data_IF_252627992469
#
_entry.id   IF_252627992469
#
_cell.length_a   1.000
_cell.length_b   1.000
_cell.length_c   1.000
_cell.angle_alpha   90.00
_cell.angle_beta   90.00
_cell.angle_gamma   90.00
#
_symmetry.space_group_name_H-M   'P 1'
#
loop_
_entity.id
_entity.type
_entity.pdbx_description
1 polymer ?
#
# COMPACT_ATOMS: atom_id res chain seq x y z
N UNK A 1 -0.93 -0.54 -39.63
CA UNK A 1 -0.70 -1.10 -38.27
C UNK A 1 -1.95 -2.04 -38.34
N UNK A 2 -2.65 -2.84 -38.48
CA UNK A 2 -3.70 -3.30 -38.00
C UNK A 2 -3.95 -2.94 -36.54
N UNK A 3 -5.61 -2.82 -36.19
CA UNK A 3 -6.27 -2.72 -35.74
C UNK A 3 -5.93 -3.37 -33.97
N UNK A 4 -5.44 -4.35 -34.61
CA UNK A 4 -4.98 -5.55 -33.44
C UNK A 4 -3.75 -5.78 -32.51
N UNK A 5 -2.70 -5.10 -33.88
CA UNK A 5 -1.65 -4.44 -33.64
C UNK A 5 -1.37 -3.57 -32.38
N UNK A 6 -1.83 -2.27 -32.75
CA UNK A 6 -2.64 -1.03 -32.27
C UNK A 6 -3.03 -1.35 -30.58
N UNK A 7 -3.85 -2.48 -30.41
CA UNK A 7 -4.18 -2.47 -29.42
C UNK A 7 -3.52 -3.54 -28.52
N UNK A 8 -2.82 -4.25 -29.30
CA UNK A 8 -1.78 -5.02 -28.43
C UNK A 8 -0.95 -4.10 -28.13
N UNK A 9 -0.01 -3.14 -28.52
CA UNK A 9 0.92 -2.44 -28.26
C UNK A 9 0.50 -1.23 -27.15
N UNK A 10 -1.05 -1.18 -26.71
CA UNK A 10 -1.52 -0.41 -26.05
C UNK A 10 -1.73 -1.18 -24.75
N UNK A 11 -2.09 -2.26 -24.60
CA UNK A 11 -1.76 -3.36 -23.56
C UNK A 11 -0.59 -3.72 -23.21
N UNK A 12 0.33 -3.51 -23.72
CA UNK A 12 2.02 -3.78 -23.39
C UNK A 12 2.36 -2.53 -22.71
N UNK A 13 2.28 -1.17 -23.23
CA UNK A 13 2.41 0.16 -22.67
C UNK A 13 1.64 -0.27 -21.44
N UNK A 14 0.47 -0.23 -21.05
CA UNK A 14 -0.29 -0.13 -20.00
C UNK A 14 0.63 -1.07 -18.53
N UNK A 15 0.90 -2.63 -19.17
CA UNK A 15 1.95 -3.39 -18.38
C UNK A 15 3.13 -2.96 -18.10
N UNK A 16 3.96 -2.04 -19.07
CA UNK A 16 5.14 -2.05 -18.78
C UNK A 16 5.63 -0.61 -18.70
N UNK A 17 4.60 0.16 -18.32
CA UNK A 17 4.41 1.38 -17.87
C UNK A 17 5.13 1.31 -16.01
N UNK A 18 5.10 1.03 -15.63
CA UNK A 18 5.39 0.70 -14.17
C UNK A 18 7.14 0.38 -14.14
N UNK A 19 7.44 0.15 -15.16
CA UNK A 19 8.57 -0.26 -15.60
C UNK A 19 9.70 0.22 -16.31
N UNK A 20 8.61 1.17 -16.92
CA UNK A 20 9.47 2.37 -18.42
C UNK A 20 10.63 2.99 -17.81
N UNK A 21 11.02 3.66 -16.66
CA UNK A 21 11.88 4.24 -15.68
C UNK A 21 12.47 3.50 -15.10
N UNK A 22 13.87 3.68 -14.86
CA UNK A 22 14.75 3.46 -13.84
C UNK A 22 14.71 3.80 -11.90
N UNK A 23 13.16 4.36 -11.89
CA UNK A 23 12.37 4.68 -10.30
C UNK A 23 11.20 3.97 -10.50
N UNK A 24 11.39 2.75 -11.16
CA UNK A 24 9.96 1.60 -10.99
C UNK A 24 9.76 1.23 -9.63
N UNK A 25 10.79 1.07 -8.73
CA UNK A 25 11.11 1.00 -7.71
C UNK A 25 9.94 2.04 -6.47
N UNK A 26 10.13 3.12 -7.07
CA UNK A 26 9.23 4.13 -6.42
C UNK A 26 7.29 3.97 -6.84
N UNK A 27 6.94 3.55 -7.84
CA UNK A 27 6.09 2.91 -8.07
C UNK A 27 5.48 1.64 -7.31
N UNK A 28 6.23 0.67 -7.60
CA UNK A 28 5.82 -0.25 -6.80
C UNK A 28 6.02 -0.53 -5.23
N UNK A 29 6.07 0.76 -4.35
CA UNK A 29 6.02 0.28 -3.03
C UNK A 29 4.95 -0.12 -2.55
N UNK A 30 3.46 -0.37 -2.83
CA UNK A 30 2.56 -0.66 -2.48
C UNK A 30 2.74 -2.44 -2.68
N UNK A 31 3.57 -2.84 -3.23
CA UNK A 31 4.31 -4.76 -3.55
C UNK A 31 4.71 -4.86 -2.42
N UNK A 32 5.55 -4.54 -1.42
CA UNK A 32 5.97 -4.79 0.10
C UNK A 32 5.10 -5.21 0.93
N UNK A 33 3.92 -3.93 1.05
CA UNK A 33 2.73 -3.62 1.72
C UNK A 33 1.99 -5.01 1.55
N UNK A 34 1.46 -5.17 0.28
CA UNK A 34 0.95 -6.35 0.35
C UNK A 34 1.51 -7.76 0.47
N UNK A 35 2.72 -7.99 0.34
CA UNK A 35 3.46 -9.00 0.54
C UNK A 35 3.38 -9.64 2.45
N UNK A 36 3.65 -8.49 2.99
CA UNK A 36 3.57 -8.37 4.64
C UNK A 36 2.62 -8.95 5.58
N UNK A 37 1.70 -9.60 4.92
CA UNK A 37 0.58 -10.13 5.25
C UNK A 37 -0.18 -11.19 5.10
N UNK A 38 0.07 -12.60 5.11
CA UNK A 38 -1.25 -13.30 4.61
C UNK A 38 -2.98 -13.39 5.46
N UNK A 39 -3.19 -13.05 6.41
CA UNK A 39 -4.36 -12.84 6.78
C UNK A 39 -5.02 -11.21 7.48
N UNK A 40 -4.03 -10.59 7.03
CA UNK A 40 -4.14 -9.35 7.35
C UNK A 40 -4.36 -8.63 5.56
N UNK A 41 -3.93 -9.76 4.96
CA UNK A 41 -3.36 -9.11 3.21
C UNK A 41 -5.03 -8.48 2.51
N UNK A 42 -6.23 -9.24 2.74
CA UNK A 42 -7.03 -8.98 1.65
C UNK A 42 -7.55 -7.51 2.12
N UNK A 43 -8.22 -7.20 3.41
CA UNK A 43 -8.73 -5.85 3.34
C UNK A 43 -7.77 -4.82 3.91
N UNK A 44 -7.07 -4.87 4.35
CA UNK A 44 -5.79 -3.71 4.50
C UNK A 44 -4.60 -3.38 3.28
N UNK A 45 -4.58 -4.32 2.73
CA UNK A 45 -3.61 -4.07 1.44
C UNK A 45 -4.81 -3.65 0.17
N UNK A 46 -6.33 -4.03 -0.08
CA UNK A 46 -7.01 -3.56 -1.14
C UNK A 46 -7.04 -1.91 -0.82
N UNK A 47 -7.15 -1.46 0.48
CA UNK A 47 -7.32 -0.20 1.19
C UNK A 47 -6.14 0.55 -0.13
N UNK A 48 -4.53 0.30 0.49
CA UNK A 48 -3.26 0.74 0.12
C UNK A 48 -3.93 0.91 -1.31
N UNK A 49 -3.87 -0.51 -2.36
CA UNK A 49 -4.06 -0.65 -3.71
C UNK A 49 -5.04 0.49 -4.34
N UNK A 50 -6.60 0.42 -3.81
CA UNK A 50 -7.10 1.15 -4.14
C UNK A 50 -7.24 2.90 -4.18
N UNK A 51 -6.49 3.01 -2.89
CA UNK A 51 -5.71 4.33 -2.44
C UNK A 51 -4.72 4.79 -3.49
N UNK A 52 -3.34 4.15 -3.58
CA UNK A 52 -2.59 3.89 -4.85
C UNK A 52 -2.49 4.21 -6.36
N UNK A 53 -4.60 3.70 -6.91
CA UNK A 53 -4.78 3.60 -7.67
C UNK A 53 -5.30 5.23 -8.55
N UNK A 54 -6.31 5.28 -7.06
CA UNK A 54 -6.94 6.92 -7.22
C UNK A 54 -5.35 8.06 -7.57
N UNK A 55 -4.73 7.97 -6.98
CA UNK A 55 -3.28 8.56 -7.01
C UNK A 55 -2.89 8.84 -8.15
N UNK A 56 -2.72 7.62 -8.49
CA UNK A 56 -1.84 7.16 -10.07
C UNK A 56 -2.80 7.88 -11.09
N UNK A 57 -4.50 7.37 -10.59
CA UNK A 57 -5.20 8.11 -11.95
C UNK A 57 -5.10 9.56 -11.87
N UNK A 58 -4.74 10.36 -10.93
CA UNK A 58 -4.75 11.84 -10.45
C UNK A 58 -3.71 12.72 -10.89
N UNK A 59 -2.48 11.97 -10.86
CA UNK A 59 -0.69 12.38 -11.10
C UNK A 59 -0.83 12.09 -12.28
N UNK A 60 -1.78 10.80 -13.19
CA UNK A 60 -1.59 11.04 -14.94
C UNK A 60 -2.14 11.56 -15.62
N UNK A 61 -3.74 11.76 -15.14
CA UNK A 61 -4.34 13.18 -15.90
C UNK A 61 -4.40 14.60 -15.62
N UNK A 62 -3.09 14.60 -14.86
CA UNK A 62 -2.14 16.10 -14.46
C UNK A 62 -0.75 15.87 -15.67
N UNK A 63 -0.66 14.82 -16.36
CA UNK A 63 0.99 14.52 -16.83
C UNK A 63 2.12 15.01 -15.98
N UNK A 64 1.64 14.58 -14.39
CA UNK A 64 2.90 14.62 -13.43
C UNK A 64 3.48 13.41 -13.15
N UNK A 65 4.81 13.12 -13.33
CA UNK A 65 5.64 12.08 -11.98
C UNK A 65 4.73 11.37 -11.17
N UNK A 66 4.57 10.11 -10.84
CA UNK A 66 3.85 9.47 -9.78
C UNK A 66 4.59 10.13 -8.22
N UNK A 67 3.68 10.58 -7.58
CA UNK A 67 4.05 11.59 -6.46
C UNK A 67 4.81 10.84 -5.45
N UNK A 68 5.79 11.35 -4.99
CA UNK A 68 6.18 10.82 -3.93
C UNK A 68 5.31 10.61 -2.16
N UNK A 69 5.43 9.32 -1.81
CA UNK A 69 4.55 8.77 -0.85
C UNK A 69 3.52 9.52 0.12
N UNK A 70 2.70 9.83 -0.43
CA UNK A 70 1.48 10.61 0.76
C UNK A 70 0.74 9.48 1.31
N UNK A 71 1.17 8.48 2.44
CA UNK A 71 1.02 7.49 2.44
C UNK A 71 -0.54 7.70 3.38
N UNK A 72 -0.81 8.66 4.38
CA UNK A 72 -2.04 9.44 4.96
C UNK A 72 -2.91 9.29 3.73
N UNK A 73 -2.83 10.27 2.63
CA UNK A 73 -3.39 10.28 1.65
C UNK A 73 -4.26 9.29 1.30
N UNK A 74 -3.25 8.25 0.60
CA UNK A 74 -3.14 7.06 0.10
C UNK A 74 -4.19 6.53 0.96
N UNK A 75 -4.33 5.85 2.03
CA UNK A 75 -4.83 5.34 2.86
C UNK A 75 -6.26 5.10 2.91
N UNK A 76 -6.21 7.02 3.43
CA UNK A 76 -7.97 7.87 3.00
C UNK A 76 -8.69 7.65 2.19
N UNK A 77 -7.74 7.88 0.66
CA UNK A 77 -8.50 7.96 -0.46
C UNK A 77 -8.86 6.30 -0.62
N UNK A 78 -8.00 5.55 -0.11
CA UNK A 78 -8.20 3.87 -0.54
C UNK A 78 -9.55 3.73 0.71
N UNK A 79 -9.49 3.96 1.43
CA UNK A 79 -10.13 3.51 2.55
C UNK A 79 -11.99 3.87 1.99
N UNK A 80 -12.07 5.51 1.59
CA UNK A 80 -13.32 5.78 1.04
C UNK A 80 -13.70 4.54 -0.35
N UNK A 81 -12.96 4.95 -1.22
CA UNK A 81 -13.33 3.89 -2.47
C UNK A 81 -13.69 2.36 -1.87
N UNK A 82 -12.34 1.87 -1.18
CA UNK A 82 -13.52 0.75 -0.43
C UNK A 82 -14.82 0.50 0.59
N UNK A 83 -14.78 1.48 0.91
CA UNK A 83 -15.92 1.42 1.43
C UNK A 83 -17.04 1.25 0.63
N UNK A 84 -17.44 2.44 -0.10
CA UNK A 84 -17.90 2.24 -1.62
C UNK A 84 -18.07 0.96 -2.53
N UNK A 85 -17.26 0.42 -2.64
CA UNK A 85 -16.80 -0.58 -3.28
C UNK A 85 -18.08 -1.81 -2.45
N UNK A 86 -17.78 -2.02 -1.08
CA UNK A 86 -18.50 -2.79 -0.51
C UNK A 86 -20.03 -2.74 -0.55
N UNK A 87 -20.63 -1.21 -0.44
CA UNK A 87 -21.73 -0.69 -0.35
C UNK A 87 -22.42 -0.97 -1.72
N UNK A 88 -21.98 -0.86 -2.77
CA UNK A 88 -22.20 -1.82 -4.29
C UNK A 88 -22.40 -3.04 -4.22
N UNK A 89 -20.99 -3.86 -4.13
CA UNK A 89 -21.54 -5.45 -3.06
C UNK A 89 -22.86 -6.05 -2.45
N UNK A 90 -22.93 -5.20 -1.58
CA UNK A 90 -24.30 -5.29 -0.77
C UNK A 90 -25.52 -5.12 -1.44
N UNK A 91 -25.56 -4.57 -2.92
CA UNK A 91 -26.97 -4.57 -3.40
C UNK A 91 -27.30 -5.48 -4.07
N UNK A 92 -26.23 -6.80 -4.90
CA UNK A 92 -27.15 -7.87 -4.81
C UNK A 92 -27.07 -9.06 -4.22
N UNK A 93 -26.88 -8.90 -2.73
CA UNK A 93 -27.11 -9.46 -1.54
C UNK A 93 -28.86 -9.17 -1.48
N UNK A 94 -28.88 -7.69 -1.42
CA UNK A 94 -29.99 -7.35 -1.18
C UNK A 94 -31.58 -7.82 -1.76
N UNK A 95 -30.38 -7.98 -3.28
CA UNK A 95 -31.73 -8.65 -4.24
C UNK A 95 -31.73 -9.66 -4.27
N UNK A 96 -30.97 -11.07 -3.40
CA UNK A 96 -31.27 -11.97 -3.60
C UNK A 96 -32.19 -12.18 -2.42
N UNK A 97 -31.94 -11.64 -1.09
CA UNK A 97 -33.02 -12.09 -0.02
C UNK A 97 -34.18 -11.38 -0.75
N UNK A 98 -34.61 -10.57 -1.41
CA UNK A 98 -35.81 -10.01 -1.63
C UNK A 98 -36.23 -11.22 -2.71
N UNK A 99 -35.65 -11.78 -3.84
CA UNK A 99 -36.19 -12.73 -4.26
C UNK A 99 -35.90 -14.49 -3.48
N UNK A 100 -36.05 -14.46 -2.26
CA UNK A 100 -36.02 -15.46 -1.51
C UNK A 100 -34.96 -16.16 -1.66
N UNK A 101 -33.71 -15.88 -2.33
CA UNK A 101 -32.24 -16.18 -2.17
C UNK A 101 -31.61 -16.18 -1.20
N UNK A 102 -30.86 -17.61 -1.08
CA UNK A 102 -29.60 -17.11 0.21
C UNK A 102 -28.29 -16.20 -0.11
N UNK A 103 -28.81 -15.87 -1.41
CA UNK A 103 -27.18 -14.91 -1.91
C UNK A 103 -26.22 -15.72 -1.54
N UNK A 104 -24.77 -15.00 -1.76
CA UNK A 104 -23.26 -15.70 -1.63
C UNK A 104 -22.90 -15.65 -0.27
N UNK A 105 -23.65 -15.02 0.84
CA UNK A 105 -23.61 -15.26 2.51
C UNK A 105 -24.00 -16.26 2.93
N UNK A 106 -25.20 -16.57 1.85
CA UNK A 106 -25.77 -18.50 2.57
C UNK A 106 -24.67 -19.67 1.96
N UNK A 107 -24.56 -19.53 0.93
CA UNK A 107 -23.46 -20.47 0.64
C UNK A 107 -21.68 -20.59 1.52
N UNK A 108 -21.55 -19.26 2.12
CA UNK A 108 -20.95 -19.80 2.99
C UNK A 108 -20.80 -19.78 4.33
N UNK A 109 -22.20 -19.73 4.49
CA UNK A 109 -22.60 -20.27 5.93
C UNK A 109 -23.04 -21.27 5.69
N UNK A 110 -23.31 -22.09 4.84
CA UNK A 110 -23.87 -23.50 4.40
C UNK A 110 -22.63 -24.43 4.42
N UNK A 111 -21.39 -23.65 3.73
CA UNK A 111 -19.96 -24.50 3.87
C UNK A 111 -19.69 -24.33 5.06
N UNK A 112 -20.03 -23.15 6.16
CA UNK A 112 -19.52 -23.29 7.38
C UNK A 112 -20.10 -24.38 8.54
N UNK A 113 -21.19 -24.26 7.91
CA UNK A 113 -22.01 -25.82 8.36
C UNK A 113 -21.77 -27.41 8.45
N UNK A 114 -21.66 -27.12 6.98
CA UNK A 114 -20.61 -28.06 6.58
C UNK A 114 -19.57 -28.80 7.01
N UNK A 115 -18.57 -27.77 7.02
CA UNK A 115 -17.06 -27.82 7.83
C UNK A 115 -17.08 -28.98 9.34
N UNK A 116 -18.53 -28.08 10.14
CA UNK A 116 -18.81 -28.05 11.22
C UNK A 116 -19.48 -29.48 12.08
N UNK A 117 -20.53 -29.52 10.84
CA UNK A 117 -21.18 -30.61 10.86
C UNK A 117 -21.58 -31.68 10.45
N UNK A 118 -20.63 -32.13 9.52
CA UNK A 118 -20.49 -33.06 8.59
C UNK A 118 -21.61 -33.14 7.51
N UNK A 119 -21.22 -34.14 6.57
CA UNK A 119 -21.91 -34.40 5.26
C UNK A 119 -23.25 -35.07 5.33
N UNK A 120 -24.01 -35.19 6.23
CA UNK A 120 -25.49 -35.56 6.64
C UNK A 120 -26.54 -34.76 6.72
N UNK A 121 -26.30 -33.54 6.50
CA UNK A 121 -27.30 -32.32 6.06
C UNK A 121 -27.35 -31.83 5.01
N UNK A 122 -26.37 -32.57 4.05
CA UNK A 122 -26.11 -32.00 2.53
C UNK A 122 -26.64 -32.26 1.59
N UNK A 123 -28.13 -32.88 1.23
CA UNK A 123 -28.23 -33.51 0.01
C UNK A 123 -29.69 -32.45 -0.31
N UNK A 124 -29.64 -32.19 -1.40
CA UNK A 124 -30.41 -31.52 -2.12
C UNK A 124 -31.23 -30.99 -2.15
N UNK A 125 -31.44 -29.62 -2.36
CA UNK A 125 -32.09 -28.49 -3.49
C UNK A 125 -31.90 -27.48 -3.52
N UNK A 126 -30.49 -26.58 -3.17
CA UNK A 126 -29.83 -25.43 -2.95
C UNK A 126 -29.42 -25.25 -4.48
N UNK A 127 -29.14 -26.11 -5.14
CA UNK A 127 -28.13 -25.92 -6.73
C UNK A 127 -28.91 -24.76 -7.55
N UNK A 128 -29.98 -24.87 -7.89
CA UNK A 128 -30.61 -23.52 -8.33
C UNK A 128 -30.60 -22.07 -7.95
N UNK A 129 -31.03 -21.94 -6.54
CA UNK A 129 -30.99 -20.93 -5.71
C UNK A 129 -29.47 -20.41 -5.96
N UNK A 130 -28.32 -21.13 -5.68
CA UNK A 130 -26.58 -20.94 -6.09
C UNK A 130 -26.35 -20.54 -7.43
N UNK A 131 -27.08 -21.03 -8.53
CA UNK A 131 -26.63 -20.63 -9.81
C UNK A 131 -27.30 -19.38 -10.15
N UNK A 132 -28.81 -19.16 -9.18
CA UNK A 132 -29.37 -17.95 -9.96
C UNK A 132 -28.53 -16.77 -9.08
N UNK A 133 -28.26 -16.81 -7.72
CA UNK A 133 -27.51 -15.82 -7.13
C UNK A 133 -26.03 -15.40 -7.99
N UNK A 134 -25.71 -16.33 -8.30
CA UNK A 134 -24.21 -16.25 -9.49
C UNK A 134 -24.16 -15.71 -10.29
N UNK A 135 -25.26 -15.70 -10.41
CA UNK A 135 -25.60 -15.28 -11.71
C UNK A 135 -26.16 -13.41 -11.75
N UNK A 136 -27.12 -13.66 -10.93
CA UNK A 136 -27.54 -11.98 -10.19
C UNK A 136 -26.00 -11.47 -10.04
N UNK A 137 -25.40 -11.98 -9.35
CA UNK A 137 -23.25 -11.40 -8.83
C UNK A 137 -22.90 -11.24 -10.13
N UNK A 138 -23.42 -11.80 -10.91
CA UNK A 138 -22.03 -12.05 -12.09
C UNK A 138 -22.69 -10.69 -13.23
N UNK A 139 -24.55 -10.47 -13.20
CA UNK A 139 -24.67 -9.54 -13.89
C UNK A 139 -24.08 -8.17 -13.45
N UNK A 140 -24.59 -8.15 -12.18
CA UNK A 140 -24.49 -7.01 -11.40
C UNK A 140 -22.82 -6.28 -10.93
N UNK A 141 -21.82 -7.44 -11.03
CA UNK A 141 -20.52 -7.07 -11.34
C UNK A 141 -20.28 -6.35 -12.49
N UNK A 142 -20.85 -7.23 -13.94
CA UNK A 142 -20.65 -6.57 -15.05
C UNK A 142 -20.92 -4.82 -15.12
N UNK A 143 -21.83 -4.64 -14.48
CA UNK A 143 -22.56 -3.29 -14.79
C UNK A 143 -21.66 -2.18 -13.39
N UNK A 144 -21.48 -2.76 -12.26
CA UNK A 144 -21.17 -1.78 -11.25
C UNK A 144 -19.62 -1.56 -11.49
N UNK A 145 -19.04 -2.27 -11.78
CA UNK A 145 -17.35 -2.17 -12.00
C UNK A 145 -17.24 -0.88 -12.89
N UNK A 146 -17.55 -1.02 -14.25
CA UNK A 146 -17.27 0.31 -14.88
C UNK A 146 -17.92 1.45 -14.21
N UNK A 147 -19.14 1.28 -13.61
CA UNK A 147 -19.44 2.23 -12.64
C UNK A 147 -18.71 3.09 -11.63
N UNK A 148 -18.07 1.84 -11.10
CA UNK A 148 -16.98 2.32 -9.70
C UNK A 148 -15.98 2.89 -10.42
N UNK A 149 -15.43 2.56 -11.45
CA UNK A 149 -14.55 3.09 -12.26
C UNK A 149 -14.29 4.39 -12.53
N UNK A 150 -15.34 4.80 -13.21
CA UNK A 150 -15.91 6.15 -12.89
C UNK A 150 -16.04 7.32 -12.18
N UNK A 151 -16.36 6.45 -11.49
CA UNK A 151 -16.68 7.59 -9.88
C UNK A 151 -15.08 7.73 -9.31
N UNK A 152 -14.42 6.26 -9.49
CA UNK A 152 -12.62 6.64 -9.51
C UNK A 152 -12.24 7.69 -10.05
N UNK A 153 -11.95 8.13 -11.30
CA UNK A 153 -12.23 9.07 -12.38
C UNK A 153 -12.20 10.19 -11.76
N UNK A 154 -13.44 10.11 -11.86
CA UNK A 154 -14.55 11.46 -11.43
C UNK A 154 -14.04 12.24 -9.44
N UNK A 155 -13.42 10.96 -9.23
CA UNK A 155 -13.17 11.25 -7.54
C UNK A 155 -11.41 12.11 -7.70
N UNK A 156 -10.62 10.85 -8.79
CA UNK A 156 -9.17 11.61 -8.65
C UNK A 156 -8.67 13.02 -9.63
N UNK A 157 -9.88 13.05 -10.65
CA UNK A 157 -9.56 14.40 -11.11
C UNK A 157 -10.46 15.79 -9.63
N UNK A 158 -11.71 15.65 -8.80
CA UNK A 158 -12.03 16.44 -8.54
C UNK A 158 -11.29 16.54 -7.26
N UNK A 159 -11.12 15.77 -6.20
CA UNK A 159 -10.86 15.48 -4.81
C UNK A 159 -11.95 15.43 -4.04
N UNK A 160 -13.19 15.13 -4.41
CA UNK A 160 -14.26 14.63 -3.50
C UNK A 160 -14.64 13.55 -3.55
N UNK A 161 -14.51 12.90 -2.74
CA UNK A 161 -15.31 11.62 -2.85
C UNK A 161 -16.59 11.44 -2.87
N UNK A 162 -17.61 12.29 -2.91
CA UNK A 162 -18.66 12.16 -3.23
C UNK A 162 -19.34 12.03 -4.73
N UNK A 163 -18.22 11.89 -5.37
CA UNK A 163 -18.26 11.27 -6.98
C UNK A 163 -18.11 10.08 -7.20
N UNK A 164 -17.84 9.59 -6.53
CA UNK A 164 -17.70 7.89 -6.19
C UNK A 164 -19.38 7.59 -6.25
N UNK A 165 -20.20 8.09 -5.61
CA UNK A 165 -21.58 7.99 -4.78
C UNK A 165 -22.57 8.42 -6.25
N UNK A 166 -22.15 9.06 -6.90
CA UNK A 166 -23.02 10.23 -7.84
C UNK A 166 -23.70 9.04 -9.19
N UNK A 167 -24.50 8.23 -8.89
CA UNK A 167 -24.51 7.28 -9.93
C UNK A 167 -24.97 7.81 -11.63
N UNK A 168 -25.96 9.00 -11.55
CA UNK A 168 -26.08 9.43 -12.50
C UNK A 168 -25.00 10.05 -13.35
N UNK A 169 -24.35 10.86 -12.79
CA UNK A 169 -23.01 11.11 -13.48
C UNK A 169 -21.79 10.36 -13.71
N UNK A 170 -22.11 9.60 -13.07
CA UNK A 170 -20.77 8.14 -13.56
C UNK A 170 -21.79 7.67 -14.67
N UNK A 171 -23.20 6.86 -14.72
CA UNK A 171 -23.52 6.83 -15.66
C UNK A 171 -23.38 7.07 -16.78
N UNK A 172 -23.64 8.80 -16.82
CA UNK A 172 -23.72 9.34 -18.02
C UNK A 172 -22.20 9.26 -18.18
N UNK A 173 -21.13 9.55 -17.65
CA UNK A 173 -19.92 9.37 -18.17
C UNK A 173 -19.26 7.93 -18.88
N UNK A 174 -19.85 7.15 -18.51
CA UNK A 174 -20.00 5.80 -19.16
C UNK A 174 -20.42 5.93 -20.59
N UNK A 175 -21.77 5.85 -20.10
CA UNK A 175 -22.08 6.21 -21.93
C UNK A 175 -21.39 6.83 -22.50
N UNK A 176 -21.25 7.99 -22.62
CA UNK A 176 -20.08 8.89 -23.18
C UNK A 176 -19.35 8.22 -23.41
N UNK A 177 -18.42 7.43 -22.85
CA UNK A 177 -17.31 6.92 -23.10
C UNK A 177 -17.15 5.29 -23.16
N UNK A 178 -18.54 4.79 -23.66
CA UNK A 178 -18.99 2.91 -23.35
C UNK A 178 -17.54 2.64 -24.46
N UNK A 179 -17.20 2.98 -25.89
CA UNK A 179 -16.22 2.33 -26.48
C UNK A 179 -14.72 2.25 -25.84
N UNK A 180 -14.43 3.54 -24.96
CA UNK A 180 -13.17 3.02 -24.34
C UNK A 180 -12.95 1.94 -23.14
N UNK A 181 -14.57 2.37 -22.35
CA UNK A 181 -14.71 1.05 -21.20
C UNK A 181 -14.99 -0.20 -21.83
N UNK A 182 -15.30 -0.58 -23.14
CA UNK A 182 -14.87 -1.80 -23.91
C UNK A 182 -14.12 -2.60 -23.51
N UNK A 183 -13.12 -1.61 -24.56
CA UNK A 183 -11.49 -2.11 -24.27
C UNK A 183 -11.14 -2.23 -23.44
N UNK A 184 -11.01 -1.38 -22.41
CA UNK A 184 -10.64 -1.29 -21.01
C UNK A 184 -11.02 -2.99 -20.61
N UNK A 185 -12.16 -3.04 -20.56
CA UNK A 185 -13.10 -4.27 -19.99
C UNK A 185 -12.53 -5.96 -20.62
N UNK A 186 -12.49 -5.66 -21.87
CA UNK A 186 -11.92 -6.65 -22.82
C UNK A 186 -10.63 -7.29 -22.19
N UNK A 187 -9.57 -6.13 -22.21
CA UNK A 187 -8.39 -5.86 -21.32
C UNK A 187 -8.32 -6.71 -19.53
N UNK A 188 -9.62 -6.20 -19.28
CA UNK A 188 -9.37 -6.34 -17.86
C UNK A 188 -9.86 -8.06 -18.12
N UNK A 189 -10.87 -8.79 -18.72
CA UNK A 189 -10.84 -9.96 -18.27
C UNK A 189 -10.23 -11.10 -19.17
N UNK A 190 -9.13 -10.98 -19.82
CA UNK A 190 -7.98 -11.26 -20.51
C UNK A 190 -7.12 -11.33 -19.31
N UNK A 191 -6.91 -10.02 -18.88
CA UNK A 191 -5.85 -9.95 -16.93
C UNK A 191 -6.36 -10.85 -16.11
N UNK A 192 -7.89 -10.84 -15.83
CA UNK A 192 -8.07 -11.60 -14.71
C UNK A 192 -8.57 -13.44 -15.05
N UNK A 193 -8.73 -13.23 -16.22
CA UNK A 193 -8.36 -14.84 -16.27
C UNK A 193 -7.14 -15.62 -16.85
N UNK A 194 -6.25 -15.01 -17.18
CA UNK A 194 -4.88 -15.11 -17.12
C UNK A 194 -4.49 -15.12 -15.50
N UNK A 195 -4.91 -14.60 -14.62
CA UNK A 195 -4.64 -14.47 -13.18
C UNK A 195 -5.11 -15.76 -12.64
N UNK A 196 -6.04 -15.86 -12.87
CA UNK A 196 -7.32 -16.89 -12.46
C UNK A 196 -6.33 -18.33 -12.37
N UNK A 197 -6.14 -18.66 -14.06
CA UNK A 197 -5.18 -19.66 -14.72
C UNK A 197 -3.75 -19.72 -13.88
N UNK A 198 -3.06 -18.45 -13.44
CA UNK A 198 -1.58 -18.73 -13.05
C UNK A 198 -1.96 -18.94 -11.33
N UNK A 199 -3.53 -18.58 -10.78
CA UNK A 199 -3.62 -18.58 -9.73
C UNK A 199 -3.90 -20.33 -9.14
N UNK A 200 -4.45 -20.91 -10.41
CA UNK A 200 -4.79 -22.12 -10.13
C UNK A 200 -3.92 -22.85 -10.46
N UNK A 201 -2.90 -22.84 -11.23
CA UNK A 201 -1.45 -23.54 -11.26
C UNK A 201 -0.74 -23.60 -10.10
N UNK A 202 -1.02 -22.39 -9.54
CA UNK A 202 0.36 -22.21 -8.05
C UNK A 202 -0.36 -23.22 -7.16
N UNK A 203 -1.12 -23.01 -7.16
CA UNK A 203 -2.17 -24.06 -5.63
C UNK A 203 -1.74 -25.21 -6.09
N UNK A 204 -1.10 -25.87 -6.83
CA UNK A 204 -1.59 -27.61 -7.65
C UNK A 204 0.34 -27.60 -7.57
N UNK A 205 0.94 -26.33 -7.12
CA UNK A 205 2.48 -26.84 -7.16
C UNK A 205 3.38 -26.42 -6.18
N UNK A 206 3.20 -25.30 -5.25
CA UNK A 206 3.72 -24.67 -4.52
C UNK A 206 3.20 -23.33 -3.87
N UNK A 207 2.96 -23.92 -2.46
CA UNK A 207 2.25 -23.04 -1.70
C UNK A 207 2.97 -21.30 -1.17
N UNK A 208 4.50 -21.78 -1.06
CA UNK A 208 5.24 -20.42 -1.12
C UNK A 208 5.73 -19.43 -2.00
N UNK A 209 5.61 -19.86 -3.56
CA UNK A 209 5.62 -19.03 -4.78
C UNK A 209 4.27 -18.44 -4.56
N UNK A 210 3.05 -19.07 -4.19
CA UNK A 210 2.14 -18.48 -4.18
C UNK A 210 1.80 -16.74 -3.79
N UNK A 211 2.54 -17.04 -2.15
CA UNK A 211 2.48 -15.70 -1.75
C UNK A 211 3.21 -14.59 -1.67
N UNK A 212 3.77 -14.56 -3.13
CA UNK A 212 5.00 -13.71 -3.54
C UNK A 212 4.01 -13.42 -4.62
N UNK A 213 3.96 -14.39 -5.81
CA UNK A 213 3.43 -13.82 -7.00
C UNK A 213 2.25 -13.05 -7.36
N UNK A 214 1.20 -13.56 -6.23
CA UNK A 214 -0.04 -13.19 -6.22
C UNK A 214 -0.55 -11.59 -5.68
N UNK A 215 0.63 -10.93 -4.72
CA UNK A 215 0.55 -9.65 -4.40
C UNK A 215 1.56 -9.05 -5.77
N UNK A 216 2.50 -9.56 -6.53
CA UNK A 216 3.23 -9.00 -7.69
C UNK A 216 1.79 -8.83 -9.02
N UNK A 217 1.23 -9.97 -9.05
CA UNK A 217 0.32 -9.80 -10.38
C UNK A 217 -1.03 -8.56 -10.19
N UNK A 218 -1.25 -8.58 -8.47
CA UNK A 218 -2.46 -7.56 -8.00
C UNK A 218 -2.07 -6.21 -8.36
N UNK A 219 -0.60 -5.78 -8.06
CA UNK A 219 -0.16 -4.60 -8.18
C UNK A 219 0.20 -4.67 -9.99
N UNK A 220 0.52 -5.12 -10.22
CA UNK A 220 0.62 -5.07 -12.21
C UNK A 220 -0.92 -4.93 -13.02
N UNK A 221 -1.59 -5.71 -12.38
CA UNK A 221 -3.33 -5.74 -12.49
C UNK A 221 -3.60 -3.97 -12.13
N UNK A 222 -3.45 -3.68 -11.15
CA UNK A 222 -4.07 -2.52 -10.90
C UNK A 222 -3.20 -1.07 -11.08
N UNK A 223 -2.02 -1.58 -11.49
CA UNK A 223 -1.19 -0.39 -12.13
C UNK A 223 -1.76 -0.32 -13.33
N UNK A 224 -1.63 -1.50 -14.11
CA UNK A 224 -2.26 -1.63 -16.23
C UNK A 224 -3.57 -0.23 -15.83
N UNK A 225 -4.80 -0.90 -15.03
CA UNK A 225 -6.02 0.00 -15.02
C UNK A 225 -5.53 1.29 -14.17
N UNK A 226 -4.90 1.54 -13.32
CA UNK A 226 -4.59 3.11 -13.44
C UNK A 226 -4.03 3.72 -14.63
N UNK A 227 -3.36 3.50 -15.30
CA UNK A 227 -2.45 3.15 -16.70
C UNK A 227 -3.60 4.36 -17.34
N UNK A 228 -4.41 3.27 -17.76
CA UNK A 228 -5.75 3.57 -18.79
C UNK A 228 -6.69 4.62 -17.94
N UNK A 229 -7.04 4.26 -16.94
CA UNK A 229 -7.78 5.21 -16.73
C UNK A 229 -7.20 6.67 -16.43
N UNK A 230 -6.13 6.88 -16.21
CA UNK A 230 -5.50 7.76 -16.14
C UNK A 230 -5.10 8.72 -17.61
N UNK A 231 -4.97 8.23 -18.80
CA UNK A 231 -5.45 8.78 -20.11
C UNK A 231 -6.54 9.02 -19.93
N UNK A 232 -7.50 8.02 -19.94
CA UNK A 232 -9.33 8.64 -20.12
C UNK A 232 -9.58 9.99 -19.47
N UNK A 233 -8.42 10.04 -17.95
CA UNK A 233 -9.10 10.75 -17.12
C UNK A 233 -8.55 12.49 -18.14
N UNK A 234 -7.50 12.20 -18.23
CA UNK A 234 -6.73 13.11 -18.91
C UNK A 234 -7.01 13.77 -20.22
N UNK A 235 -7.80 12.90 -21.08
CA UNK A 235 -8.52 13.20 -22.27
C UNK A 235 -9.48 14.16 -21.70
N UNK A 236 -10.06 14.34 -20.68
CA UNK A 236 -11.36 14.18 -19.99
C UNK A 236 -11.12 15.70 -19.61
N UNK A 237 -10.58 15.92 -18.75
CA UNK A 237 -9.59 17.65 -18.65
C UNK A 237 -9.05 18.22 -19.63
N UNK A 238 -8.67 17.45 -21.01
CA UNK A 238 -8.80 18.01 -22.34
C UNK A 238 -9.39 18.92 -22.77
N UNK A 239 -10.84 17.99 -22.93
CA UNK A 239 -12.11 18.34 -23.49
C UNK A 239 -12.65 19.38 -22.26
N UNK A 240 -12.07 19.61 -21.09
CA UNK A 240 -12.47 20.76 -20.23
C UNK A 240 -11.86 21.91 -20.55
N UNK A 241 -10.64 22.03 -20.93
CA UNK A 241 -9.56 23.20 -21.04
C UNK A 241 -9.22 23.34 -22.39
N UNK A 242 -9.75 24.23 -23.09
CA UNK A 242 -8.87 25.07 -23.74
C UNK A 242 -10.36 26.05 -24.67
N UNK A 243 -10.31 27.37 -24.89
CA UNK A 243 -8.70 28.21 -25.34
C UNK A 243 -8.24 29.00 -24.46
N UNK A 244 -7.15 28.61 -23.81
CA UNK A 244 -6.38 30.30 -23.60
C UNK A 244 -4.63 29.93 -22.43
N UNK A 245 -3.93 30.19 -23.75
CA UNK A 245 -2.97 30.47 -22.74
C UNK A 245 -1.57 29.60 -22.72
N UNK A 246 -0.85 28.83 -23.36
CA UNK A 246 0.58 28.75 -23.13
C UNK A 246 0.96 29.87 -22.84
N UNK A 247 1.27 29.85 -21.43
CA UNK A 247 2.71 30.86 -21.30
C UNK A 247 3.23 30.56 -19.55
N UNK A 248 4.27 30.08 -19.99
CA UNK A 248 5.43 30.52 -19.25
C UNK A 248 5.13 30.09 -17.18
N UNK A 249 5.72 28.88 -16.65
CA UNK A 249 5.85 29.05 -14.99
C UNK A 249 7.35 29.41 -15.26
N UNK A 250 8.08 30.69 -14.64
CA UNK A 250 9.67 30.88 -13.94
C UNK A 250 9.89 30.06 -12.87
N UNK A 251 11.14 29.78 -12.58
CA UNK A 251 11.52 29.43 -11.86
C UNK A 251 11.70 30.86 -11.15
N UNK A 252 11.60 31.07 -9.76
CA UNK A 252 11.86 32.07 -8.73
C UNK A 252 12.29 31.20 -7.24
N UNK A 253 13.60 31.34 -7.20
CA UNK A 253 14.30 31.26 -5.91
C UNK A 253 14.05 32.04 -4.79
N UNK A 254 13.81 32.15 -3.63
CA UNK A 254 14.60 32.62 -2.40
C UNK A 254 13.94 32.30 -1.20
N UNK A 255 14.76 32.42 0.03
CA UNK A 255 14.55 31.64 0.99
C UNK A 255 13.84 32.37 2.52
N UNK A 256 13.54 31.93 3.19
CA UNK A 256 13.00 32.52 4.82
C UNK A 256 13.67 32.40 5.98
N UNK A 257 15.08 33.29 6.56
CA UNK A 257 15.90 32.76 7.61
C UNK A 257 14.81 33.37 8.79
N UNK A 258 14.28 32.53 9.83
CA UNK A 258 14.30 32.60 11.37
C UNK A 258 15.13 32.52 12.09
N UNK A 259 16.36 33.35 12.47
CA UNK A 259 17.08 32.93 13.79
C UNK A 259 16.17 33.32 15.24
N UNK A 260 16.43 32.22 16.05
CA UNK A 260 16.06 32.42 16.70
C UNK A 260 17.00 31.74 17.92
N UNK A 261 17.76 32.16 18.68
CA UNK A 261 18.42 31.89 19.92
C UNK A 261 18.07 31.79 21.00
N UNK A 262 18.21 30.77 21.82
CA UNK A 262 18.27 30.73 23.15
C UNK A 262 18.63 29.28 23.19
N UNK A 263 20.24 29.60 23.52
CA UNK A 263 21.15 28.19 24.30
C UNK A 263 20.58 28.96 25.49
N UNK A 264 20.44 27.52 26.31
CA UNK A 264 20.69 27.10 28.17
C UNK A 264 21.41 26.31 27.86
N UNK A 265 22.84 26.21 28.22
CA UNK A 265 23.52 25.66 28.46
C UNK A 265 23.57 24.83 29.88
N UNK A 266 23.40 23.33 29.54
CA UNK A 266 23.61 22.52 30.51
C UNK A 266 24.70 21.38 30.36
N UNK A 267 25.62 20.99 31.21
CA UNK A 267 26.74 20.84 31.28
C UNK A 267 26.72 18.93 30.65
N UNK A 268 27.52 19.12 29.41
CA UNK A 268 27.57 17.66 28.80
C UNK A 268 28.34 16.29 29.80
N UNK A 269 27.26 16.16 29.96
CA UNK A 269 27.29 14.39 30.99
C UNK A 269 27.11 13.86 29.62
N UNK A 270 28.51 12.32 29.44
CA UNK A 270 28.58 11.84 28.27
C UNK A 270 27.12 11.07 28.43
N UNK A 271 26.27 11.17 27.42
CA UNK A 271 24.92 10.49 26.93
C UNK A 271 25.17 9.17 27.23
N UNK A 272 25.04 8.31 28.18
CA UNK A 272 24.38 7.10 28.28
C UNK A 272 23.80 6.36 27.41
N UNK A 273 24.21 4.72 27.41
CA UNK A 273 23.64 3.84 26.43
C UNK A 273 22.01 4.01 26.89
N UNK A 274 21.63 4.23 27.87
CA UNK A 274 20.31 3.56 28.55
C UNK A 274 19.52 5.40 28.22
N UNK A 275 20.49 6.35 27.98
CA UNK A 275 19.82 7.61 28.12
C UNK A 275 18.76 7.72 26.88
N UNK A 276 20.00 7.03 25.36
CA UNK A 276 19.58 6.62 23.63
C UNK A 276 18.27 5.72 23.95
N UNK A 277 18.03 4.99 24.69
CA UNK A 277 17.41 4.13 24.70
C UNK A 277 15.55 4.78 25.11
N UNK A 278 16.00 5.44 26.00
CA UNK A 278 14.55 6.54 26.71
C UNK A 278 14.39 7.68 26.09
N UNK A 279 14.98 8.35 25.18
CA UNK A 279 15.13 9.33 24.20
C UNK A 279 14.45 8.59 22.72
N UNK A 280 14.75 7.55 22.63
CA UNK A 280 14.34 6.54 21.89
C UNK A 280 12.67 6.72 21.75
N UNK A 281 11.81 6.19 22.85
CA UNK A 281 10.63 5.98 23.56
C UNK A 281 10.14 7.44 23.61
N UNK A 282 10.64 8.48 24.06
CA UNK A 282 10.49 9.90 24.46
C UNK A 282 10.06 11.28 23.23
N UNK A 283 11.03 11.04 22.61
CA UNK A 283 11.44 12.07 22.00
C UNK A 283 11.38 11.97 20.31
N UNK A 284 11.82 10.58 20.25
CA UNK A 284 12.41 9.59 18.91
C UNK A 284 11.35 8.83 18.60
N UNK A 285 10.39 8.60 18.87
CA UNK A 285 9.03 7.74 18.84
C UNK A 285 9.09 7.60 17.11
N UNK A 286 8.68 8.37 16.63
CA UNK A 286 8.12 8.33 15.14
C UNK A 286 9.08 9.65 14.18
N UNK A 287 10.76 9.68 14.84
CA UNK A 287 11.69 10.53 14.02
C UNK A 287 12.17 10.09 13.00
N UNK A 288 11.63 10.59 11.89
CA UNK A 288 12.55 9.91 10.56
C UNK A 288 13.43 10.91 10.39
N UNK A 289 13.98 12.13 10.61
CA UNK A 289 14.61 12.95 10.21
C UNK A 289 15.65 13.17 11.47
N UNK A 290 16.76 13.68 10.38
CA UNK A 290 17.85 13.61 11.18
C UNK A 290 18.60 12.57 11.16
N UNK A 291 19.66 12.40 11.65
CA UNK A 291 21.08 11.76 11.42
C UNK A 291 21.08 10.73 13.06
N UNK A 292 21.56 9.61 12.48
CA UNK A 292 21.53 9.30 14.41
C UNK A 292 22.95 8.27 14.37
N UNK A 293 24.17 8.36 15.70
CA UNK A 293 25.37 8.07 15.78
C UNK A 293 25.24 6.44 15.64
N UNK A 294 26.61 6.39 15.85
CA UNK A 294 26.65 4.48 16.41
C UNK A 294 26.66 4.55 17.62
N UNK A 295 26.59 5.18 18.97
CA UNK A 295 26.31 5.32 20.20
C UNK A 295 25.24 5.03 20.24
N UNK A 296 24.40 5.94 19.86
CA UNK A 296 23.08 6.10 20.14
C UNK A 296 22.08 4.73 19.48
N UNK A 297 22.18 4.43 18.23
CA UNK A 297 21.96 3.30 17.57
C UNK A 297 21.77 1.99 18.06
N UNK A 298 23.28 1.89 18.46
CA UNK A 298 23.78 0.32 19.28
C UNK A 298 23.00 0.46 20.82
N UNK A 299 22.95 1.92 20.97
CA UNK A 299 22.38 1.89 22.36
C UNK A 299 21.12 1.52 22.65
N UNK A 300 20.26 2.02 21.80
CA UNK A 300 18.68 1.63 21.48
C UNK A 300 18.53 0.18 21.45
N UNK A 301 19.29 -0.76 20.44
CA UNK A 301 19.37 -1.84 19.68
C UNK A 301 19.63 -2.91 20.75
N UNK A 302 20.44 -2.36 21.65
CA UNK A 302 20.86 -3.19 23.21
C UNK A 302 19.60 -3.64 23.95
N UNK A 303 19.50 -2.33 24.69
CA UNK A 303 17.95 -2.13 25.75
C UNK A 303 16.57 -2.79 24.77
N UNK A 304 16.62 -2.70 23.61
CA UNK A 304 15.27 -2.67 23.12
C UNK A 304 15.09 -4.66 22.37
N UNK A 305 16.87 -4.96 22.19
CA UNK A 305 16.59 -6.15 22.23
C UNK A 305 16.78 -7.34 23.08
N UNK A 306 17.46 -6.73 24.69
CA UNK A 306 16.68 -7.42 25.97
C UNK A 306 15.38 -7.31 26.65
N UNK A 307 14.89 -6.49 26.32
CA UNK A 307 13.48 -6.15 26.25
C UNK A 307 12.71 -7.46 25.52
N UNK A 308 13.14 -7.15 24.00
CA UNK A 308 12.21 -8.44 23.61
C UNK A 308 12.40 -9.42 23.64
N UNK A 309 13.94 -10.20 24.31
CA UNK A 309 13.98 -11.23 24.34
C UNK A 309 13.49 -11.38 26.04
N UNK A 310 13.52 -10.97 27.20
CA UNK A 310 11.83 -10.97 27.78
C UNK A 310 10.61 -11.42 27.87
N UNK A 311 9.84 -10.25 26.50
CA UNK A 311 8.67 -10.56 26.13
C UNK A 311 8.21 -12.17 25.86
N UNK A 312 9.58 -12.44 24.76
CA UNK A 312 10.00 -13.89 24.22
C UNK A 312 9.12 -14.61 25.39
N UNK A 313 9.95 -14.58 26.31
CA UNK A 313 10.15 -16.10 27.35
C UNK A 313 8.60 -15.79 28.49
N UNK A 314 8.18 -14.79 28.73
CA UNK A 314 6.84 -14.26 28.87
C UNK A 314 5.49 -14.78 27.97
N UNK A 315 6.38 -14.69 26.98
CA UNK A 315 5.23 -15.15 25.59
C UNK A 315 5.11 -16.60 25.72
N UNK A 316 6.03 -17.56 25.84
CA UNK A 316 6.00 -18.81 25.88
C UNK A 316 5.25 -19.27 27.27
N UNK A 317 4.57 -18.66 28.24
CA UNK A 317 4.18 -19.27 29.31
C UNK A 317 2.67 -19.05 28.70
N UNK A 318 1.98 -18.88 27.81
CA UNK A 318 0.63 -18.60 27.22
C UNK A 318 -0.42 -17.66 27.50
N UNK A 319 -0.09 -17.55 28.91
CA UNK A 319 -0.53 -15.86 29.51
C UNK A 319 -0.09 -14.64 28.93
N UNK A 320 1.17 -14.75 28.87
CA UNK A 320 1.60 -13.45 28.71
C UNK A 320 1.59 -12.76 27.00
N UNK A 321 1.20 -13.96 25.76
CA UNK A 321 1.71 -14.31 24.68
C UNK A 321 1.03 -12.76 23.89
N UNK A 322 -0.29 -12.66 23.99
CA UNK A 322 -1.33 -11.09 23.28
C UNK A 322 -0.87 -10.11 24.58
N UNK A 323 -0.46 -9.81 25.17
CA UNK A 323 0.68 -8.42 26.09
C UNK A 323 1.62 -8.73 25.47
N UNK A 324 2.84 -9.31 25.27
CA UNK A 324 3.99 -9.33 24.93
C UNK A 324 4.12 -9.26 22.87
N UNK A 325 2.83 -9.85 22.69
CA UNK A 325 2.59 -9.08 21.09
C UNK A 325 2.54 -7.69 21.13
N UNK A 326 1.53 -7.22 22.04
CA UNK A 326 1.04 -5.78 21.54
C UNK A 326 2.27 -4.83 21.86
N UNK A 327 3.02 -5.21 23.26
CA UNK A 327 4.45 -4.49 23.01
C UNK A 327 5.45 -4.73 22.00
N UNK A 328 5.72 -5.70 21.52
CA UNK A 328 6.66 -5.56 20.54
C UNK A 328 6.48 -5.01 18.86
N UNK A 329 4.62 -5.04 19.00
CA UNK A 329 4.28 -4.06 17.91
C UNK A 329 4.37 -2.44 18.15
N UNK A 330 4.53 -2.20 19.61
CA UNK A 330 4.63 -0.74 19.77
C UNK A 330 6.36 -0.61 19.79
N UNK A 331 7.42 -1.62 19.45
CA UNK A 331 8.33 -1.12 19.97
C UNK A 331 8.92 -1.10 18.29
N UNK A 332 8.41 -1.38 17.42
CA UNK A 332 8.41 -1.40 15.88
C UNK A 332 9.11 0.18 15.36
N UNK A 333 7.62 1.04 15.58
CA UNK A 333 8.11 1.91 14.89
C UNK A 333 9.26 2.90 15.71
N UNK A 334 9.55 2.65 16.80
CA UNK A 334 10.98 3.61 17.12
C UNK A 334 12.22 3.04 16.53
N UNK A 335 12.15 1.50 16.59
CA UNK A 335 12.86 1.08 16.16
C UNK A 335 13.51 1.27 14.37
N UNK A 336 12.49 1.32 13.67
CA UNK A 336 12.17 1.78 12.43
C UNK A 336 12.84 3.41 12.23
N UNK A 337 12.86 4.29 13.24
CA UNK A 337 12.76 5.36 13.36
C UNK A 337 14.36 6.05 13.49
N UNK A 338 15.14 4.69 14.36
CA UNK A 338 16.46 4.94 14.55
C UNK A 338 17.19 4.43 13.40
N UNK A 339 16.34 3.26 12.88
CA UNK A 339 17.42 2.71 11.90
C UNK A 339 17.43 3.52 10.25
N UNK A 340 16.10 4.68 10.15
CA UNK A 340 16.45 5.51 9.17
C UNK A 340 17.11 6.92 9.40
N UNK A 341 16.85 6.87 10.68
CA UNK A 341 18.56 8.15 11.01
C UNK A 341 19.60 7.37 10.65
N UNK A 342 19.78 6.69 11.40
CA UNK A 342 21.41 5.67 11.00
C UNK A 342 21.72 5.72 9.73
N UNK A 343 20.52 5.11 9.00
CA UNK A 343 20.79 4.98 6.85
C UNK A 343 21.07 6.17 6.50
N UNK A 344 20.61 7.32 7.18
CA UNK A 344 20.74 8.99 6.84
C UNK A 344 22.15 9.33 7.09
N UNK A 345 22.27 9.11 8.23
CA UNK A 345 24.09 9.14 8.68
C UNK A 345 25.07 8.38 7.72
N UNK A 346 24.65 7.77 7.20
CA UNK A 346 25.34 6.97 5.96
C UNK A 346 24.59 7.79 4.82
N UNK A 347 24.37 8.24 4.62
CA UNK A 347 23.75 9.05 3.36
C UNK A 347 23.03 8.56 2.37
N UNK A 348 22.50 7.23 3.01
CA UNK A 348 21.53 6.18 2.41
C UNK A 348 19.90 6.61 2.56
N UNK A 349 19.21 6.38 1.41
CA UNK A 349 17.85 6.19 1.86
C UNK A 349 17.22 5.46 3.11
N UNK A 350 16.47 6.28 3.84
CA UNK A 350 15.63 5.41 5.03
C UNK A 350 14.82 4.76 4.18
N UNK A 351 14.36 4.26 3.27
CA UNK A 351 13.56 3.31 2.75
C UNK A 351 14.00 2.03 2.95
N UNK A 352 15.36 1.98 3.10
CA UNK A 352 15.91 1.05 3.19
C UNK A 352 15.59 -0.13 5.32
N UNK A 353 15.56 0.58 5.66
CA UNK A 353 15.04 0.69 6.91
C UNK A 353 13.64 -0.33 7.11
N UNK A 354 12.77 0.05 5.67
CA UNK A 354 11.50 -1.13 5.34
C UNK A 354 11.85 -2.26 5.16
N UNK A 355 13.01 -2.59 5.12
CA UNK A 355 13.56 -4.17 5.38
C UNK A 355 13.41 -4.92 6.45
N UNK A 356 13.40 -3.95 7.75
CA UNK A 356 12.82 -4.09 8.98
C UNK A 356 11.59 -5.03 9.13
N UNK A 357 10.62 -5.15 8.10
CA UNK A 357 9.10 -5.48 8.05
C UNK A 357 9.53 -7.06 7.81
N UNK A 358 10.32 -6.85 7.51
CA UNK A 358 10.91 -8.68 6.81
C UNK A 358 10.95 -9.25 8.78
N UNK A 359 11.20 -8.96 9.34
CA UNK A 359 11.44 -9.46 10.97
C UNK A 359 9.75 -10.03 11.17
N UNK A 360 8.49 -10.05 10.44
CA UNK A 360 7.29 -10.33 10.45
C UNK A 360 7.12 -11.58 10.46
N UNK A 361 7.98 -11.99 9.26
CA UNK A 361 7.93 -13.76 8.83
C UNK A 361 9.06 -14.63 9.78
N UNK A 362 8.22 -15.17 10.65
CA UNK A 362 8.82 -16.19 11.64
C UNK A 362 9.72 -17.29 11.35
N UNK A 363 10.92 -17.10 11.94
CA UNK A 363 12.25 -17.45 12.12
C UNK A 363 13.38 -16.71 11.00
N UNK A 364 12.37 -16.64 10.01
CA UNK A 364 13.76 -16.85 8.76
C UNK A 364 13.82 -15.08 8.60
N UNK A 365 12.85 -14.24 9.09
CA UNK A 365 12.74 -13.12 8.88
C UNK A 365 13.30 -12.32 9.98
N UNK A 366 13.24 -13.26 11.22
CA UNK A 366 14.38 -13.26 12.56
C UNK A 366 16.06 -12.60 12.41
N UNK A 367 16.11 -13.87 11.10
CA UNK A 367 17.78 -13.55 10.95
C UNK A 367 17.81 -12.98 10.05
N UNK A 368 17.07 -12.39 9.15
CA UNK A 368 17.63 -11.63 8.25
C UNK A 368 17.60 -10.64 8.70
N UNK A 369 16.19 -9.96 9.78
CA UNK A 369 16.22 -8.92 10.32
C UNK A 369 17.34 -8.66 11.13
N UNK A 370 18.22 -9.82 11.67
CA UNK A 370 19.48 -9.27 12.65
C UNK A 370 20.44 -8.62 11.75
N UNK A 371 20.65 -9.67 10.94
CA UNK A 371 21.67 -9.22 9.54
C UNK A 371 21.51 -8.00 9.46
N UNK A 372 19.89 -7.42 9.29
CA UNK A 372 20.19 -6.17 8.54
C UNK A 372 20.46 -5.09 10.00
N UNK A 373 20.42 -5.45 11.25
CA UNK A 373 20.64 -4.49 12.19
C UNK A 373 22.28 -4.60 12.43
N UNK A 374 22.74 -5.24 12.08
CA UNK A 374 24.31 -5.37 12.17
C UNK A 374 24.60 -4.85 11.09
N UNK A 375 24.05 -4.83 9.92
CA UNK A 375 24.93 -3.99 8.81
C UNK A 375 24.71 -2.81 9.02
N UNK A 376 23.81 -2.27 9.20
CA UNK A 376 23.07 -0.85 9.62
C UNK A 376 24.26 -0.07 10.31
N UNK A 377 24.16 -0.89 11.50
CA UNK A 377 24.95 -0.29 12.71
C UNK A 377 26.42 -0.16 12.11
N UNK A 378 26.71 -0.82 11.76
CA UNK A 378 28.42 -0.84 11.12
C UNK A 378 28.85 -0.26 10.01
N UNK A 379 27.87 0.50 9.44
CA UNK A 379 28.30 1.35 8.10
C UNK A 379 28.64 2.40 8.67
N UNK A 380 29.72 3.06 7.61
CA UNK A 380 30.36 4.38 8.10
C UNK A 380 29.24 5.93 8.11
N UNK A 381 29.32 6.34 8.97
CA UNK A 381 28.54 7.43 9.20
C UNK A 381 29.56 8.80 7.47
N UNK A 382 28.51 9.61 6.97
CA UNK A 382 29.40 10.42 6.26
C UNK A 382 30.04 11.85 7.32
N UNK A 383 31.20 12.02 7.02
CA UNK A 383 32.04 13.35 7.42
C UNK A 383 31.02 14.63 7.06
N UNK A 384 31.06 15.68 7.99
CA UNK A 384 30.61 16.89 7.58
C UNK A 384 28.60 16.83 7.41
N UNK A 385 28.30 17.68 6.80
CA UNK A 385 26.97 18.01 6.50
C UNK A 385 26.90 16.69 5.46
N UNK A 386 25.65 16.29 5.38
CA UNK A 386 24.67 15.58 4.10
C UNK A 386 23.86 16.06 4.22
N UNK A 387 22.24 15.57 3.18
CA UNK A 387 21.24 15.93 2.76
C UNK A 387 20.54 15.79 3.62
N UNK A 388 20.69 15.40 4.92
CA UNK A 388 19.66 14.93 5.98
C UNK A 388 20.69 15.44 7.54
N UNK A 389 21.52 16.48 7.13
CA UNK A 389 21.63 17.38 8.24
C UNK A 389 22.85 17.54 8.67
N UNK A 390 23.29 18.58 9.78
CA UNK A 390 24.43 18.00 10.29
C UNK A 390 25.58 17.24 10.76
N UNK A 391 26.44 17.05 11.04
CA UNK A 391 27.52 15.35 11.31
C UNK A 391 27.19 15.51 12.94
N UNK A 392 26.54 14.43 13.39
CA UNK A 392 25.82 13.95 14.82
C UNK A 392 27.39 14.50 15.98
N UNK A 393 29.07 13.54 15.48
CA UNK A 393 29.95 13.81 15.79
C UNK A 393 30.60 15.38 16.04
N UNK A 394 29.91 16.62 15.14
CA UNK A 394 30.20 17.68 15.53
C UNK A 394 29.46 18.34 16.68
N UNK A 395 28.54 18.08 16.85
CA UNK A 395 27.68 18.45 17.89
C UNK A 395 28.18 18.32 19.22
N UNK A 396 29.33 17.47 19.41
CA UNK A 396 30.39 17.46 20.91
C UNK A 396 31.69 17.53 21.04
N UNK A 397 32.11 18.16 19.49
CA UNK A 397 33.45 18.69 19.21
C UNK A 397 33.59 20.12 19.42
N UNK A 398 32.83 20.81 19.18
CA UNK A 398 32.25 22.38 19.10
C UNK A 398 32.35 22.98 20.28
N UNK A 399 32.43 22.02 21.23
CA UNK A 399 32.50 22.97 23.14
C UNK A 399 33.48 22.79 23.15
#
# INVERSE_FOLDING_TARGET
MSIFNRLANEYRESYTYLFADKSFYKKLWVLPLLLLFPFIKYPFGIIFIKGWQVQMVADLSRNKPLQSLHFGNIFLKGLQVTAVTLLYFSVPTILCYALGLKGIIGFFLDIWELITGGLEGYLTDYIQDYILSFVIYGIWGLICNPLIQCGIIRYAISGNWGDLFHLPKNLFFLIRNWHQFIKFYFFYLVTFGLLMIVDSIILIIAFPIELILAPFLLVLYYGSVSHELGHLAQKFCHERYEPELSLEVKESEQPILLINTNKESTMATETSLFTYFIEGYTRNYVNFKGRARKREYWGFTLFNTLISIILLIVGLTGVGAIPAFIILLAMLPPSIAISVRRLHDANKSGWFALGFLIMLIPVIGEIIGMMLTVVIGVLEGTKGENQYGEDPLKQNTLE
#
